data_IF_963360104545
#
_entry.id   IF_963360104545
#
_cell.length_a   1.000
_cell.length_b   1.000
_cell.length_c   1.000
_cell.angle_alpha   90.00
_cell.angle_beta   90.00
_cell.angle_gamma   90.00
#
_symmetry.space_group_name_H-M   'P 1'
#
loop_
_entity.id
_entity.type
_entity.pdbx_description
1 polymer ?
#
# COMPACT_ATOMS: atom_id res chain seq x y z
N UNK A 1 6.43 -10.67 -1.92
CA UNK A 1 5.19 -10.64 -1.90
C UNK A 1 4.30 -9.70 -1.66
N UNK A 2 5.20 -9.13 -0.03
CA UNK A 2 4.61 -7.77 0.31
C UNK A 2 4.40 -6.67 -0.03
N UNK A 3 4.89 -6.32 -1.21
CA UNK A 3 5.17 -5.46 -2.26
C UNK A 3 3.09 -5.19 -2.44
N UNK A 4 3.21 -6.42 -2.18
CA UNK A 4 1.70 -5.99 -3.21
C UNK A 4 0.73 -5.81 -2.49
N UNK A 5 0.80 -5.44 -1.00
CA UNK A 5 -0.10 -4.99 0.16
C UNK A 5 0.31 -3.83 -0.11
N UNK A 6 1.43 -2.72 -0.43
CA UNK A 6 2.16 -1.20 -0.35
C UNK A 6 0.71 -1.08 -1.45
N UNK A 7 0.83 -1.40 -3.27
CA UNK A 7 0.04 -0.91 -4.09
C UNK A 7 -1.94 -0.91 -3.79
N UNK A 8 -1.89 -1.94 -3.06
CA UNK A 8 -3.28 -2.12 -2.87
C UNK A 8 -3.83 -0.98 -1.41
N UNK A 9 -3.16 -0.97 -0.96
CA UNK A 9 -3.11 0.36 0.20
C UNK A 9 -3.48 1.43 -0.69
N UNK A 10 -2.46 1.56 -1.91
CA UNK A 10 -2.59 3.24 -2.69
C UNK A 10 -3.48 3.25 -3.30
N UNK A 11 -3.77 1.81 -3.91
CA UNK A 11 -5.61 1.74 -4.74
C UNK A 11 -6.69 2.42 -3.75
N UNK A 12 -6.96 1.76 -2.78
CA UNK A 12 -7.85 2.19 -1.74
C UNK A 12 -8.12 3.41 -1.17
N UNK A 13 -6.65 3.60 -1.02
CA UNK A 13 -6.70 5.48 -0.18
C UNK A 13 -7.05 6.41 -1.72
N UNK A 14 -6.70 6.05 -3.33
CA UNK A 14 -7.01 6.55 -4.75
C UNK A 14 -8.85 6.46 -4.42
N UNK A 15 -9.31 5.19 -4.37
CA UNK A 15 -10.96 4.93 -3.82
C UNK A 15 -11.68 5.59 -3.53
N UNK A 16 -10.97 6.08 -2.17
CA UNK A 16 -11.82 6.66 -1.04
C UNK A 16 -11.55 8.37 -1.66
N UNK A 17 -10.75 8.92 -2.26
CA UNK A 17 -10.26 10.22 -2.56
C UNK A 17 -11.13 10.69 -3.83
N UNK A 18 -11.81 9.50 -4.72
CA UNK A 18 -12.39 9.67 -5.89
C UNK A 18 -13.68 9.48 -5.32
N UNK A 19 -13.72 8.65 -4.57
CA UNK A 19 -15.71 8.20 -4.17
C UNK A 19 -16.79 9.02 -3.87
N UNK A 20 -17.28 9.23 -4.69
CA UNK A 20 -18.68 10.17 -4.87
C UNK A 20 -19.47 9.39 -2.73
N UNK A 21 -20.15 8.74 -3.27
CA UNK A 21 -20.32 7.66 -2.32
C UNK A 21 -19.82 7.29 -0.92
N UNK A 22 -20.12 8.16 0.30
CA UNK A 22 -19.64 8.06 1.57
C UNK A 22 -19.29 6.59 1.69
N UNK A 23 -20.27 5.89 1.52
CA UNK A 23 -19.87 4.11 1.99
C UNK A 23 -19.16 3.47 1.36
N UNK A 24 -18.81 4.07 0.10
CA UNK A 24 -17.55 3.67 -0.80
C UNK A 24 -16.11 4.30 0.32
N UNK A 25 -16.54 5.53 -0.19
CA UNK A 25 -15.38 5.97 0.89
C UNK A 25 -14.49 5.07 2.21
N UNK A 26 -16.03 5.01 3.28
CA UNK A 26 -15.50 4.25 4.42
C UNK A 26 -15.45 2.82 3.94
N UNK A 27 -15.40 2.40 3.43
CA UNK A 27 -14.92 0.44 3.02
C UNK A 27 -13.80 1.15 2.62
N UNK A 28 -13.13 1.93 1.72
CA UNK A 28 -12.22 2.13 1.05
C UNK A 28 -11.09 2.21 2.41
N UNK A 29 -11.34 3.32 2.80
CA UNK A 29 -10.53 3.80 4.20
C UNK A 29 -10.37 2.47 5.32
N UNK A 30 -11.35 1.86 5.43
CA UNK A 30 -11.29 0.91 6.39
C UNK A 30 -10.31 -0.35 5.79
N UNK A 31 -10.63 -0.77 4.46
CA UNK A 31 -9.50 -1.69 4.10
C UNK A 31 -8.21 -1.34 3.63
N UNK A 32 -8.00 0.41 3.74
CA UNK A 32 -6.50 0.35 3.53
C UNK A 32 -5.60 0.35 4.74
N UNK A 33 -6.48 0.39 6.12
CA UNK A 33 -6.37 0.22 7.50
C UNK A 33 -5.90 -1.51 7.76
N UNK A 34 -6.63 -2.02 7.62
CA UNK A 34 -6.82 -3.37 7.60
C UNK A 34 -5.68 -4.21 6.47
N UNK A 35 -4.86 -3.55 5.31
CA UNK A 35 -3.81 -4.62 4.51
C UNK A 35 -2.75 -3.85 5.42
N UNK A 36 -2.69 -2.09 5.68
CA UNK A 36 -1.46 -1.44 6.40
C UNK A 36 -0.80 -2.44 7.09
N UNK A 37 -1.02 -3.53 7.66
CA UNK A 37 -0.96 -4.29 8.88
C UNK A 37 -0.18 -5.44 8.72
N UNK A 38 -0.56 -5.34 7.46
CA UNK A 38 0.46 -6.78 6.42
C UNK A 38 1.80 -5.98 5.75
N UNK A 39 2.46 -4.50 6.23
CA UNK A 39 3.55 -3.93 5.51
C UNK A 39 4.77 -4.58 6.25
N UNK A 40 5.75 -4.90 5.70
CA UNK A 40 7.07 -5.48 6.09
C UNK A 40 7.39 -4.79 7.50
N UNK A 41 7.85 -4.71 8.46
CA UNK A 41 8.80 -3.97 9.51
C UNK A 41 10.09 -3.27 9.27
N UNK A 42 10.54 -2.21 9.80
CA UNK A 42 12.03 -1.60 9.59
C UNK A 42 12.97 -2.49 9.02
N UNK A 43 13.18 -4.09 9.82
CA UNK A 43 14.41 -4.51 10.21
C UNK A 43 13.90 -5.74 8.39
N UNK A 44 12.58 -5.64 8.55
CA UNK A 44 12.96 -6.63 6.80
C UNK A 44 13.31 -5.72 5.41
N UNK A 45 12.75 -4.25 6.05
CA UNK A 45 13.00 -3.28 4.72
C UNK A 45 14.41 -3.50 4.63
N UNK A 46 14.96 -3.39 5.70
CA UNK A 46 16.27 -2.68 5.46
C UNK A 46 17.31 -4.25 5.15
N UNK A 47 16.65 -5.49 5.72
CA UNK A 47 17.34 -6.62 4.79
C UNK A 47 17.26 -7.07 3.79
N UNK A 48 16.22 -6.37 3.02
CA UNK A 48 15.65 -6.76 1.60
C UNK A 48 16.81 -5.51 0.73
N UNK A 49 17.30 -4.49 1.40
CA UNK A 49 18.37 -3.47 0.97
C UNK A 49 17.56 -2.08 0.41
N UNK A 50 16.02 -2.02 1.16
CA UNK A 50 15.33 -0.98 0.73
C UNK A 50 15.28 0.27 2.01
N UNK A 51 14.91 1.68 1.42
CA UNK A 51 14.42 2.88 2.04
C UNK A 51 13.12 2.95 2.10
N UNK A 52 13.25 3.24 3.63
CA UNK A 52 11.25 3.94 3.71
C UNK A 52 11.27 5.31 2.93
N UNK A 53 10.64 5.50 2.05
CA UNK A 53 10.27 6.88 1.74
C UNK A 53 10.57 6.67 0.14
N UNK A 54 10.96 5.66 -0.27
CA UNK A 54 11.69 5.42 -1.80
C UNK A 54 10.41 5.06 -2.33
N UNK A 55 10.37 5.17 -3.35
CA UNK A 55 9.92 4.77 -4.80
C UNK A 55 9.79 3.14 -5.17
N UNK A 56 9.15 2.11 -5.02
CA UNK A 56 9.25 0.86 -5.28
C UNK A 56 8.25 0.54 -6.39
N UNK A 57 8.78 -0.33 -7.67
CA UNK A 57 7.81 -0.82 -8.79
C UNK A 57 7.40 -2.36 -8.21
N UNK A 58 6.23 -2.26 -8.24
CA UNK A 58 5.78 -3.57 -7.97
C UNK A 58 5.43 -4.23 -9.41
N UNK A 59 6.62 -5.18 -9.60
CA UNK A 59 6.50 -5.44 -10.72
C UNK A 59 5.00 -6.68 -11.04
N UNK A 60 4.90 -7.68 -12.47
CA UNK A 60 4.09 -9.14 -12.60
C UNK A 60 2.93 -8.32 -13.21
N UNK A 61 1.79 -8.47 -12.55
CA UNK A 61 0.43 -8.56 -13.51
C UNK A 61 -0.48 -7.18 -13.19
N UNK A 62 0.37 -6.76 -11.51
CA UNK A 62 0.24 -4.93 -10.70
C UNK A 62 1.18 -4.31 -11.72
N UNK A 63 2.10 -4.23 -11.60
CA UNK A 63 3.05 -3.14 -12.59
C UNK A 63 2.65 -1.76 -12.23
N UNK A 64 2.64 -1.59 -10.72
CA UNK A 64 2.63 0.12 -10.45
C UNK A 64 3.67 -0.16 -9.54
N UNK A 65 3.49 1.89 -9.42
CA UNK A 65 4.68 2.42 -8.34
C UNK A 65 3.52 2.38 -7.04
N UNK A 66 4.83 2.02 -6.25
CA UNK A 66 4.26 2.59 -4.94
C UNK A 66 5.68 3.24 -3.77
N UNK A 67 4.88 3.28 -2.84
CA UNK A 67 6.14 4.24 -1.67
C UNK A 67 6.46 2.99 -0.66
N UNK A 68 8.03 2.92 -0.44
CA UNK A 68 7.61 1.77 0.36
C UNK A 68 8.01 2.51 2.10
N UNK A 69 6.63 1.42 2.57
CA UNK A 69 6.46 2.30 3.95
C UNK A 69 6.25 0.79 4.83
N UNK A 70 7.02 1.28 6.50
CA UNK A 70 6.57 0.56 7.22
C UNK A 70 5.49 0.06 7.74
N UNK A 71 4.74 -0.88 8.41
CA UNK A 71 4.04 -1.18 9.37
C UNK A 71 3.35 0.14 10.24
#
# INVERSE_FOLDING_TARGET
>A
TKAAYWAAVDKFQQAAAVAADPAVKERAIQLAVTYRQYFPNGEEIFFNGFTQGETYRVQCWINETTAIRAK
#
